data_IF_331090003415
#
_entry.id   IF_331090003415
#
_cell.length_a   1.000
_cell.length_b   1.000
_cell.length_c   1.000
_cell.angle_alpha   90.00
_cell.angle_beta   90.00
_cell.angle_gamma   90.00
#
_symmetry.space_group_name_H-M   'P 1'
#
loop_
_entity.id
_entity.type
_entity.pdbx_description
1 polymer ?
#
# COMPACT_ATOMS: atom_id res chain seq x y z
N UNK A 1 13.75 -3.83 -12.06
CA UNK A 1 14.27 -4.98 -11.49
C UNK A 1 14.27 -6.04 -12.66
N UNK A 2 15.16 -6.99 -13.20
CA UNK A 2 14.96 -8.26 -13.71
C UNK A 2 14.33 -9.19 -13.23
N UNK A 3 13.35 -9.72 -12.95
CA UNK A 3 12.61 -10.55 -12.46
C UNK A 3 13.15 -12.11 -12.82
N UNK A 4 14.05 -13.21 -12.59
CA UNK A 4 13.75 -14.32 -13.01
C UNK A 4 14.22 -14.21 -14.74
N UNK A 5 15.28 -13.59 -14.70
CA UNK A 5 15.24 -13.67 -16.56
C UNK A 5 14.27 -13.16 -17.47
N UNK A 6 13.37 -12.66 -17.08
CA UNK A 6 11.74 -12.51 -18.14
C UNK A 6 12.12 -10.75 -17.96
N UNK A 7 12.44 -10.17 -19.44
CA UNK A 7 12.33 -8.90 -19.88
C UNK A 7 11.19 -8.44 -19.92
N UNK A 8 10.28 -8.89 -19.07
CA UNK A 8 8.27 -8.35 -18.74
C UNK A 8 8.65 -7.01 -17.83
N UNK A 9 7.92 -6.34 -18.17
CA UNK A 9 7.58 -4.89 -17.23
C UNK A 9 6.18 -5.58 -16.44
N UNK A 10 6.74 -5.92 -15.08
CA UNK A 10 5.64 -6.41 -14.30
C UNK A 10 4.75 -5.05 -13.55
N UNK A 11 3.71 -5.47 -13.38
CA UNK A 11 2.51 -4.33 -12.63
C UNK A 11 2.66 -5.18 -11.09
N UNK A 12 2.26 -4.40 -10.00
CA UNK A 12 2.24 -4.92 -8.56
C UNK A 12 0.49 -3.88 -7.97
N UNK A 13 -0.10 -4.34 -7.19
CA UNK A 13 -1.62 -3.89 -7.02
C UNK A 13 -1.20 -3.74 -5.44
N UNK A 14 -1.61 -2.94 -4.92
CA UNK A 14 -2.14 -2.71 -3.88
C UNK A 14 -3.18 -1.80 -3.64
N UNK A 15 -3.98 -3.03 -2.42
CA UNK A 15 -5.38 -3.03 -2.34
C UNK A 15 -5.79 -2.85 -0.98
N UNK A 16 -6.29 -1.53 -0.93
CA UNK A 16 -7.26 -1.76 0.85
C UNK A 16 -8.79 -2.36 0.37
N UNK A 17 -9.49 -3.47 1.33
CA UNK A 17 -10.56 -3.70 1.66
C UNK A 17 -11.22 -3.39 3.00
N UNK A 18 -12.35 -3.52 2.87
CA UNK A 18 -12.67 -3.52 4.17
C UNK A 18 -13.04 -4.74 4.70
N UNK A 19 -13.54 -5.29 6.35
CA UNK A 19 -13.35 -6.27 7.02
C UNK A 19 -14.52 -7.88 6.08
N UNK A 20 -15.05 -7.34 5.08
CA UNK A 20 -15.91 -8.04 4.51
C UNK A 20 -15.20 -8.39 2.87
N UNK A 21 -14.30 -7.85 3.03
CA UNK A 21 -13.50 -7.72 1.36
C UNK A 21 -14.19 -7.16 0.11
N UNK A 22 -14.88 -5.77 0.52
CA UNK A 22 -15.33 -4.96 -0.38
C UNK A 22 -13.92 -4.02 -0.84
N UNK A 23 -13.78 -3.59 -1.37
CA UNK A 23 -12.70 -2.51 -2.21
C UNK A 23 -12.88 -1.28 -1.65
N UNK A 24 -12.16 -0.94 -1.16
CA UNK A 24 -11.98 0.88 -0.58
C UNK A 24 -10.90 1.58 -1.54
N UNK A 25 -9.79 1.03 -1.70
CA UNK A 25 -9.24 1.80 -2.83
C UNK A 25 -7.90 0.41 -3.25
N UNK A 26 -7.69 0.81 -4.61
CA UNK A 26 -6.96 0.50 -5.59
C UNK A 26 -5.75 1.11 -5.95
N UNK A 27 -4.46 0.81 -6.00
CA UNK A 27 -3.14 1.45 -6.12
C UNK A 27 -2.30 0.80 -7.19
N UNK A 28 -2.46 0.69 -8.17
CA UNK A 28 -1.54 -0.12 -9.42
C UNK A 28 0.26 0.87 -9.84
N UNK A 29 0.99 -0.14 -9.89
CA UNK A 29 2.22 -0.14 -9.83
C UNK A 29 2.85 -0.71 -10.72
N UNK A 30 4.07 0.32 -11.50
CA UNK A 30 5.21 -0.94 -11.87
C UNK A 30 6.18 -1.30 -11.19
N UNK A 31 6.06 -2.65 -11.34
CA UNK A 31 7.02 -3.74 -10.41
C UNK A 31 7.96 -3.19 -9.74
N UNK A 32 8.47 -2.31 -10.40
CA UNK A 32 10.29 -1.98 -10.03
C UNK A 32 9.52 -0.80 -8.39
N UNK A 33 8.66 -0.49 -8.31
CA UNK A 33 8.03 0.43 -6.84
C UNK A 33 8.39 -0.50 -5.83
N UNK A 34 8.60 0.48 -4.79
CA UNK A 34 9.20 -0.86 -3.29
C UNK A 34 8.01 -0.34 -2.59
N UNK A 35 7.29 -2.00 -2.03
CA UNK A 35 6.26 -1.76 -1.67
C UNK A 35 5.90 -0.83 -0.40
N UNK A 36 7.03 -0.53 0.08
CA UNK A 36 6.70 0.71 1.05
C UNK A 36 6.75 2.23 0.73
N UNK A 37 7.32 2.06 -0.66
CA UNK A 37 6.95 3.36 -1.09
C UNK A 37 5.14 3.73 -1.53
N UNK A 38 4.83 2.55 -2.33
CA UNK A 38 3.96 2.39 -2.72
C UNK A 38 2.68 2.63 -1.27
N UNK A 39 2.60 1.56 -0.22
CA UNK A 39 1.93 1.67 0.79
C UNK A 39 2.10 3.02 1.70
N UNK A 40 3.16 3.66 1.44
CA UNK A 40 3.37 4.93 2.35
C UNK A 40 1.84 6.16 1.25
N UNK A 41 2.44 5.98 0.07
CA UNK A 41 1.37 6.70 -1.17
C UNK A 41 -0.05 6.16 -0.98
N UNK A 42 -0.56 4.82 -0.67
CA UNK A 42 -1.81 4.44 0.17
C UNK A 42 -2.58 4.84 0.76
N UNK A 43 -1.62 4.96 2.20
CA UNK A 43 -1.84 5.18 3.87
C UNK A 43 -2.44 7.38 2.99
N UNK A 44 -1.76 7.85 2.55
CA UNK A 44 -1.50 9.23 2.17
C UNK A 44 -3.07 9.64 1.35
N UNK A 45 -3.08 8.51 0.11
CA UNK A 45 -4.58 8.60 -0.48
C UNK A 45 -6.02 8.61 0.76
N UNK A 46 -5.38 7.42 1.62
CA UNK A 46 -6.68 7.26 2.84
C UNK A 46 -7.02 7.90 3.49
N UNK A 47 -5.76 8.83 4.18
CA UNK A 47 -5.70 9.71 4.81
C UNK A 47 -7.01 11.17 4.58
N UNK A 48 -6.41 11.73 3.11
CA UNK A 48 -6.85 12.70 2.26
C UNK A 48 -8.51 12.52 1.78
N UNK A 49 -8.74 10.79 2.22
CA UNK A 49 -10.07 10.96 1.72
C UNK A 49 -11.19 11.17 2.56
N UNK A 50 -12.74 11.46 1.99
CA UNK A 50 -14.09 11.57 3.03
C UNK A 50 -13.96 10.81 4.07
N UNK A 51 -13.03 9.60 4.04
CA UNK A 51 -13.61 8.34 5.55
C UNK A 51 -12.65 8.18 6.17
N UNK A 52 -12.30 7.95 7.14
CA UNK A 52 -11.67 7.86 8.25
C UNK A 52 -12.00 6.67 8.66
N UNK A 53 -10.65 6.17 8.65
CA UNK A 53 -10.35 4.25 9.37
C UNK A 53 -10.56 4.91 10.62
N UNK A 54 -10.46 4.20 11.44
CA UNK A 54 -10.54 3.66 12.97
C UNK A 54 -8.95 2.81 13.31
N UNK A 55 -8.54 1.89 12.25
CA UNK A 55 -7.55 0.71 12.30
C UNK A 55 -7.48 0.58 10.72
N UNK A 56 -6.41 0.34 10.65
CA UNK A 56 -5.65 -0.33 9.16
C UNK A 56 -4.79 -1.36 9.62
N UNK A 57 -4.76 -2.60 9.01
CA UNK A 57 -4.37 -3.64 9.02
C UNK A 57 -3.36 -3.86 7.73
N UNK A 58 -2.43 -4.63 8.08
CA UNK A 58 -1.26 -4.60 7.20
C UNK A 58 -0.32 -5.84 7.52
N UNK A 59 0.00 -6.32 6.21
CA UNK A 59 0.87 -7.71 6.43
C UNK A 59 1.80 -7.32 7.17
N UNK A 60 2.77 -8.49 7.75
CA UNK A 60 3.63 -8.44 8.88
C UNK A 60 5.09 -7.82 8.39
N UNK A 61 5.30 -8.16 6.84
CA UNK A 61 6.47 -7.23 5.43
C UNK A 61 6.35 -6.04 6.26
N UNK A 62 5.29 -5.17 6.77
CA UNK A 62 5.20 -3.91 6.67
C UNK A 62 5.42 -3.29 8.22
N UNK A 63 6.15 -4.23 9.26
CA UNK A 63 6.72 -3.59 10.62
C UNK A 63 8.05 -2.64 10.30
N UNK A 64 8.51 -2.29 11.52
CA UNK A 64 9.63 -1.76 11.66
C UNK A 64 9.16 0.19 11.02
N UNK A 65 9.91 0.68 10.90
CA UNK A 65 9.91 1.89 9.94
C UNK A 65 8.59 2.62 9.06
N UNK A 66 7.98 1.55 8.06
CA UNK A 66 7.04 2.02 7.66
C UNK A 66 5.52 2.00 8.74
N UNK A 67 5.42 2.08 10.00
CA UNK A 67 4.63 1.82 10.13
C UNK A 67 4.76 3.14 11.19
N UNK A 68 5.84 3.44 11.80
CA UNK A 68 6.19 5.14 12.40
C UNK A 68 5.92 6.12 11.32
N UNK A 69 6.21 5.90 10.05
CA UNK A 69 5.68 6.78 8.42
C UNK A 69 4.45 6.57 8.64
N UNK A 70 3.95 5.34 8.22
CA UNK A 70 2.37 5.43 7.81
C UNK A 70 1.31 5.81 9.26
N UNK A 71 1.66 5.79 10.90
CA UNK A 71 1.40 6.62 11.37
C UNK A 71 1.40 8.08 11.96
N UNK A 72 2.45 8.77 11.32
CA UNK A 72 2.33 10.15 11.31
C UNK A 72 1.97 10.94 10.21
N UNK A 73 1.46 9.71 8.99
CA UNK A 73 0.71 10.37 7.67
C UNK A 73 -0.96 10.21 7.94
N UNK A 74 -1.07 9.35 8.47
CA UNK A 74 -2.44 9.01 9.18
C UNK A 74 -2.95 9.74 10.09
N UNK A 75 -2.27 10.28 11.06
CA UNK A 75 -2.22 11.20 12.00
C UNK A 75 -3.34 12.26 11.55
#
# INVERSE_FOLDING_TARGET
GVDGNKKIKGIKRHVVVDKNGFLIAVMVCVANIHDSKAGLLLIRMLNEGLMKFKCILADAGYRGEFIEKADKLYS
#
